data_IF_287353093814
#
_entry.id   IF_287353093814
#
_cell.length_a   1.000
_cell.length_b   1.000
_cell.length_c   1.000
_cell.angle_alpha   90.00
_cell.angle_beta   90.00
_cell.angle_gamma   90.00
#
_symmetry.space_group_name_H-M   'P 1'
#
loop_
_entity.id
_entity.type
_entity.pdbx_description
1 polymer ?
#
# COMPACT_ATOMS: atom_id res chain seq x y z
N UNK A 1 12.02 5.64 -31.48
CA UNK A 1 10.98 5.76 -30.90
C UNK A 1 11.28 3.94 -30.70
N UNK A 2 11.02 2.89 -29.45
CA UNK A 2 11.61 1.84 -29.36
C UNK A 2 10.58 1.27 -28.68
N UNK A 3 10.51 -0.09 -28.31
CA UNK A 3 9.18 -1.12 -28.02
C UNK A 3 9.62 -1.42 -26.53
N UNK A 4 9.39 -1.79 -25.86
CA UNK A 4 9.39 -2.23 -24.51
C UNK A 4 8.15 -3.18 -23.87
N UNK A 5 8.51 -4.35 -23.21
CA UNK A 5 7.64 -5.20 -22.79
C UNK A 5 7.51 -5.38 -21.30
N UNK A 6 6.04 -4.26 -20.70
CA UNK A 6 5.72 -4.14 -19.70
C UNK A 6 4.56 -5.17 -19.00
N UNK A 7 5.09 -5.64 -18.12
CA UNK A 7 4.25 -6.23 -16.88
C UNK A 7 3.92 -5.58 -15.65
N UNK A 8 2.50 -5.43 -15.24
CA UNK A 8 1.82 -5.33 -13.82
C UNK A 8 2.03 -6.23 -12.82
N UNK A 9 2.27 -6.38 -12.05
CA UNK A 9 1.84 -7.54 -11.03
C UNK A 9 0.78 -7.17 -9.88
N UNK A 10 0.20 -8.03 -9.59
CA UNK A 10 -1.20 -7.94 -8.20
C UNK A 10 -1.66 -6.31 -8.43
N UNK A 11 -2.46 -5.95 -7.14
CA UNK A 11 -3.40 -4.62 -7.55
C UNK A 11 -2.81 -3.54 -8.49
N UNK A 12 -1.70 -3.21 -8.46
CA UNK A 12 -1.16 -2.72 -9.98
C UNK A 12 -2.55 -2.82 -11.66
N UNK A 13 -2.51 -4.03 -11.26
CA UNK A 13 -3.57 -4.11 -12.32
C UNK A 13 -4.91 -3.74 -12.34
N UNK A 14 -5.64 -3.03 -11.12
CA UNK A 14 -6.59 -2.44 -11.00
C UNK A 14 -6.72 -0.89 -11.82
N UNK A 15 -5.50 -0.33 -12.02
CA UNK A 15 -5.02 1.03 -12.71
C UNK A 15 -5.15 0.31 -14.25
N UNK A 16 -5.22 -0.45 -14.85
CA UNK A 16 -5.17 -0.77 -16.65
C UNK A 16 -6.43 -1.37 -17.19
N UNK A 17 -6.38 -1.03 -18.22
CA UNK A 17 -7.50 -1.70 -18.54
C UNK A 17 -7.25 -3.32 -18.94
N UNK A 18 -8.44 -3.82 -18.70
CA UNK A 18 -9.04 -5.26 -18.52
C UNK A 18 -8.29 -5.99 -19.50
N UNK A 19 -8.51 -5.76 -20.64
CA UNK A 19 -7.51 -6.53 -21.82
C UNK A 19 -5.86 -6.22 -21.25
N UNK A 20 -5.10 -5.48 -21.00
CA UNK A 20 -3.86 -5.69 -20.29
C UNK A 20 -3.59 -6.37 -18.97
N UNK A 21 -4.33 -6.50 -18.16
CA UNK A 21 -3.96 -7.17 -16.94
C UNK A 21 -3.52 -8.26 -16.86
N UNK A 22 -2.30 -8.82 -16.05
CA UNK A 22 -1.70 -9.97 -15.58
C UNK A 22 -0.94 -10.90 -16.95
N UNK A 23 -0.93 -9.90 -17.83
CA UNK A 23 0.00 -10.43 -18.69
C UNK A 23 1.10 -9.20 -19.25
N UNK A 24 2.12 -9.52 -20.31
CA UNK A 24 3.00 -8.66 -20.81
C UNK A 24 2.51 -8.32 -22.50
N UNK A 25 2.80 -6.90 -21.88
CA UNK A 25 2.29 -5.77 -22.90
C UNK A 25 3.32 -4.90 -23.71
N UNK A 26 3.35 -5.38 -25.10
CA UNK A 26 3.81 -4.58 -25.73
C UNK A 26 3.82 -2.31 -26.13
N UNK A 27 4.41 -2.22 -25.50
CA UNK A 27 4.08 -0.35 -25.30
C UNK A 27 5.41 0.18 -26.15
N UNK A 28 4.88 1.36 -27.37
CA UNK A 28 5.32 2.21 -27.71
C UNK A 28 6.26 3.48 -27.14
N UNK A 29 6.99 3.62 -27.20
CA UNK A 29 7.40 5.36 -26.54
C UNK A 29 8.42 5.70 -27.25
N UNK A 30 8.15 7.29 -27.10
CA UNK A 30 9.50 8.39 -27.80
C UNK A 30 10.20 8.28 -26.96
N UNK A 31 11.72 8.85 -27.69
CA UNK A 31 12.69 8.71 -26.67
C UNK A 31 13.24 10.08 -26.06
N UNK A 32 13.48 10.40 -25.55
CA UNK A 32 14.10 9.65 -24.13
C UNK A 32 13.50 9.14 -23.49
N UNK A 33 12.70 7.95 -23.58
CA UNK A 33 11.30 7.21 -22.37
C UNK A 33 13.02 6.65 -20.99
N UNK A 34 11.49 7.52 -19.78
CA UNK A 34 11.99 6.37 -18.95
C UNK A 34 11.24 5.61 -18.45
N UNK A 35 11.43 4.48 -17.25
CA UNK A 35 10.22 3.98 -15.94
C UNK A 35 8.90 5.14 -15.91
N UNK A 36 9.32 6.39 -15.02
CA UNK A 36 7.98 7.20 -15.02
C UNK A 36 7.26 7.33 -16.10
N UNK A 37 7.59 7.07 -17.20
CA UNK A 37 6.81 7.15 -18.64
C UNK A 37 5.79 6.35 -18.97
N UNK A 38 5.83 5.10 -18.73
CA UNK A 38 5.28 3.36 -18.39
C UNK A 38 4.67 4.00 -17.71
N UNK A 39 4.52 4.23 -16.30
CA UNK A 39 3.77 4.37 -15.15
C UNK A 39 2.17 5.67 -15.47
N UNK A 40 2.89 6.86 -16.15
CA UNK A 40 2.19 7.61 -16.65
C UNK A 40 1.17 7.23 -17.99
N UNK A 41 1.49 6.53 -18.75
CA UNK A 41 1.09 5.86 -19.77
C UNK A 41 -0.39 4.97 -19.41
N UNK A 42 0.16 4.25 -18.74
CA UNK A 42 -1.06 3.82 -18.14
C UNK A 42 -1.93 4.16 -17.22
N UNK A 43 -1.63 5.40 -16.11
CA UNK A 43 -2.42 5.55 -15.26
C UNK A 43 -1.98 5.12 -14.25
N UNK A 44 -0.89 4.51 -13.63
CA UNK A 44 -0.18 3.60 -12.55
C UNK A 44 0.41 5.24 -11.36
N UNK A 45 -0.26 5.29 -10.76
CA UNK A 45 0.47 6.10 -9.49
C UNK A 45 1.93 5.68 -9.38
N UNK A 46 2.76 6.30 -9.33
CA UNK A 46 3.96 5.89 -8.73
C UNK A 46 4.04 5.97 -7.02
N UNK A 47 3.38 6.47 -6.49
CA UNK A 47 3.07 6.05 -4.97
C UNK A 47 3.05 4.74 -4.78
N UNK A 48 2.70 3.91 -5.69
CA UNK A 48 1.69 2.33 -5.32
C UNK A 48 2.76 1.84 -5.65
N UNK A 49 4.26 1.62 -6.12
CA UNK A 49 4.99 0.73 -6.94
C UNK A 49 6.24 0.81 -6.05
N UNK A 50 6.95 -0.31 -5.79
CA UNK A 50 7.36 -0.70 -4.46
C UNK A 50 8.91 -1.26 -4.92
N UNK A 51 8.87 -1.67 -6.63
CA UNK A 51 9.90 -2.36 -7.22
C UNK A 51 9.66 -2.55 -8.71
N UNK A 52 10.41 -1.94 -9.47
CA UNK A 52 10.13 -1.79 -10.88
C UNK A 52 11.77 -2.99 -11.11
N UNK A 53 11.90 -3.54 -12.24
CA UNK A 53 12.79 -4.38 -12.86
C UNK A 53 12.74 -4.31 -14.08
N UNK A 54 14.13 -3.99 -14.85
CA UNK A 54 14.19 -4.21 -16.41
C UNK A 54 15.42 -5.13 -16.27
N UNK A 55 14.63 -6.10 -17.51
CA UNK A 55 15.85 -7.11 -17.59
C UNK A 55 16.23 -7.94 -16.52
N UNK A 56 15.36 -7.87 -15.57
CA UNK A 56 15.60 -8.80 -14.33
C UNK A 56 16.41 -7.76 -13.14
N UNK A 57 16.72 -6.85 -13.27
CA UNK A 57 17.65 -6.05 -12.63
C UNK A 57 16.77 -4.75 -11.60
N UNK A 58 16.84 -4.36 -10.54
CA UNK A 58 16.21 -3.69 -9.80
C UNK A 58 16.91 -2.01 -10.28
N UNK A 59 15.89 -1.07 -10.47
CA UNK A 59 15.84 0.20 -11.14
C UNK A 59 14.91 1.45 -10.61
N UNK A 60 14.92 2.17 -10.59
CA UNK A 60 14.12 3.71 -9.73
C UNK A 60 13.47 4.11 -11.26
N UNK A 61 12.62 5.08 -10.53
CA UNK A 61 11.82 5.74 -11.90
C UNK A 61 12.23 6.42 -12.52
N UNK A 62 13.78 6.75 -13.12
CA UNK A 62 14.38 7.84 -13.45
C UNK A 62 15.16 6.81 -14.57
N UNK A 63 14.93 5.26 -14.23
CA UNK A 63 15.97 4.51 -15.06
C UNK A 63 15.09 5.02 -16.80
N UNK A 64 16.67 5.03 -17.76
CA UNK A 64 16.44 5.07 -19.21
C UNK A 64 15.85 4.03 -19.67
N UNK A 65 14.78 3.87 -20.56
CA UNK A 65 14.90 2.63 -21.19
C UNK A 65 15.35 2.57 -22.55
N UNK A 66 15.75 1.04 -23.19
CA UNK A 66 16.23 0.87 -24.22
C UNK A 66 14.74 0.19 -25.47
N UNK A 67 15.35 0.07 -26.64
CA UNK A 67 14.12 -1.17 -27.49
C UNK A 67 14.60 -2.21 -26.82
N UNK A 68 13.78 -2.98 -26.58
CA UNK A 68 13.45 -4.56 -26.23
C UNK A 68 13.46 -4.57 -24.83
N UNK A 69 13.74 -3.78 -24.00
CA UNK A 69 13.81 -3.63 -22.53
C UNK A 69 12.17 -4.56 -21.89
N UNK A 70 12.57 -5.59 -21.03
CA UNK A 70 11.69 -6.35 -20.37
C UNK A 70 11.15 -5.05 -19.06
N UNK A 71 10.00 -4.81 -18.97
CA UNK A 71 9.69 -3.92 -17.38
C UNK A 71 9.09 -4.57 -16.60
N UNK A 72 9.15 -5.20 -15.40
CA UNK A 72 7.91 -5.46 -14.71
C UNK A 72 7.66 -4.59 -13.17
N UNK A 73 6.63 -4.29 -13.09
CA UNK A 73 6.22 -3.56 -11.77
C UNK A 73 5.44 -3.93 -11.41
N UNK A 74 5.96 -3.90 -9.91
CA UNK A 74 5.59 -5.01 -8.44
C UNK A 74 4.48 -3.64 -7.94
N UNK A 75 4.09 -3.56 -7.45
CA UNK A 75 3.03 -2.80 -6.16
C UNK A 75 3.92 -2.73 -4.89
N UNK A 76 3.09 -1.77 -4.21
CA UNK A 76 3.98 -1.76 -2.57
C UNK A 76 3.82 -2.98 -1.66
N UNK A 77 4.93 -4.15 -1.60
CA UNK A 77 5.15 -4.62 -0.88
C UNK A 77 4.74 -4.43 0.75
N UNK A 78 3.39 -5.01 0.98
CA UNK A 78 3.10 -4.71 2.72
C UNK A 78 3.79 -5.76 3.54
N UNK A 79 4.19 -6.68 3.19
CA UNK A 79 4.61 -7.91 3.50
C UNK A 79 6.08 -8.78 3.52
N UNK A 80 6.85 -7.97 3.17
CA UNK A 80 7.72 -8.20 2.89
C UNK A 80 9.25 -7.23 2.63
N UNK A 81 10.18 -7.11 3.02
CA UNK A 81 11.16 -6.44 3.33
C UNK A 81 12.34 -6.34 2.52
N UNK A 82 12.01 -5.58 1.08
CA UNK A 82 13.12 -5.48 -0.03
C UNK A 82 13.68 -4.52 -0.61
N UNK A 83 14.37 -3.88 0.65
CA UNK A 83 15.38 -2.56 0.93
C UNK A 83 16.38 -2.78 0.46
N UNK A 84 16.80 -3.85 0.73
CA UNK A 84 18.83 -4.63 -0.21
C UNK A 84 18.26 -4.55 -1.53
N UNK A 85 16.80 -4.93 -1.88
CA UNK A 85 16.36 -5.19 -3.35
C UNK A 85 16.01 -3.76 -4.43
N UNK A 86 15.51 -2.69 -3.73
CA UNK A 86 14.74 -1.98 -3.79
C UNK A 86 15.79 -0.88 -4.39
N UNK A 87 15.53 -0.18 -5.66
CA UNK A 87 16.72 0.75 -5.76
C UNK A 87 15.70 2.32 -6.00
N UNK A 88 13.92 2.24 -5.80
CA UNK A 88 13.41 2.87 -5.57
C UNK A 88 13.77 3.66 -3.95
N UNK A 89 13.25 5.16 -4.15
CA UNK A 89 13.44 5.73 -2.89
C UNK A 89 12.47 5.10 -1.62
N UNK A 90 13.51 5.17 -0.40
CA UNK A 90 12.37 4.45 0.88
C UNK A 90 11.26 5.06 1.19
N UNK A 91 10.02 4.96 0.78
CA UNK A 91 8.94 5.56 1.14
C UNK A 91 8.58 5.33 2.54
N UNK A 92 7.89 5.73 3.68
CA UNK A 92 7.90 5.06 5.21
C UNK A 92 6.88 4.51 5.73
N UNK A 93 6.20 3.30 5.14
CA UNK A 93 5.37 2.47 5.60
C UNK A 93 5.81 1.02 6.54
N UNK A 94 6.84 1.10 6.67
CA UNK A 94 7.49 0.03 7.10
C UNK A 94 7.38 -0.43 8.34
N UNK A 95 6.22 0.34 9.18
CA UNK A 95 5.48 0.56 10.37
C UNK A 95 4.29 0.87 10.49
N UNK A 96 3.23 -0.24 10.43
CA UNK A 96 1.67 -0.13 10.21
C UNK A 96 1.71 0.54 11.71
N UNK A 97 1.25 1.85 11.71
CA UNK A 97 0.69 2.67 13.07
C UNK A 97 -0.88 2.74 13.08
N UNK A 98 -1.24 2.18 14.04
CA UNK A 98 -2.89 2.23 14.20
C UNK A 98 -3.40 3.16 15.34
N UNK A 99 -4.66 4.07 14.83
CA UNK A 99 -5.17 4.32 16.06
C UNK A 99 -6.52 3.61 16.41
N UNK A 100 -6.86 2.59 17.47
CA UNK A 100 -7.92 2.41 17.48
C UNK A 100 -8.88 3.39 18.71
N UNK A 101 -10.50 3.48 18.16
CA UNK A 101 -11.46 3.81 19.30
C UNK A 101 -11.85 3.15 20.26
N UNK A 102 -12.41 3.91 21.17
CA UNK A 102 -12.82 3.52 22.14
C UNK A 102 -13.64 2.31 22.04
N UNK A 103 -14.12 1.54 21.10
CA UNK A 103 -14.94 1.02 20.81
C UNK A 103 -14.05 -0.93 20.65
N UNK A 104 -12.72 -0.38 20.19
CA UNK A 104 -11.50 -1.48 20.13
C UNK A 104 -10.48 -1.54 21.33
N UNK A 105 -11.30 -1.78 22.08
CA UNK A 105 -10.19 -1.69 23.50
C UNK A 105 -9.57 -3.13 23.34
N UNK A 106 -10.16 -3.80 23.55
CA UNK A 106 -9.96 -5.61 23.62
C UNK A 106 -9.11 -5.98 22.40
N UNK A 107 -9.13 -5.42 21.18
CA UNK A 107 -8.42 -5.30 19.89
C UNK A 107 -7.47 -4.83 20.14
N UNK A 108 -7.27 -3.47 20.42
CA UNK A 108 -6.25 -2.80 20.85
C UNK A 108 -4.72 -3.35 21.99
N UNK A 109 -5.46 -4.28 22.49
CA UNK A 109 -4.97 -4.69 24.05
C UNK A 109 -4.01 -6.19 23.04
N UNK A 110 -4.77 -6.72 22.49
CA UNK A 110 -4.24 -8.27 21.53
C UNK A 110 -3.68 -7.67 20.35
N UNK A 111 -3.46 -6.62 19.85
CA UNK A 111 -2.56 -6.09 18.89
C UNK A 111 -1.16 -6.05 19.72
N UNK A 112 -1.04 -5.15 20.47
CA UNK A 112 -0.12 -4.57 21.55
C UNK A 112 0.54 -6.13 21.63
N UNK A 113 -0.29 -7.08 22.33
CA UNK A 113 0.33 -8.44 22.50
C UNK A 113 1.10 -9.09 20.96
N UNK A 114 0.55 -9.00 20.25
CA UNK A 114 1.15 -8.93 18.52
C UNK A 114 2.60 -8.68 18.09
N UNK A 115 2.41 -7.56 18.93
CA UNK A 115 3.69 -6.27 18.75
C UNK A 115 3.43 -5.27 17.90
N UNK A 116 2.31 -5.01 17.06
CA UNK A 116 1.49 -4.05 16.63
C UNK A 116 1.42 -2.65 17.29
N UNK A 117 1.98 -1.68 16.10
CA UNK A 117 2.00 -0.12 16.90
C UNK A 117 0.26 0.73 16.99
N UNK A 118 -0.35 0.32 17.97
CA UNK A 118 -1.45 0.80 18.22
C UNK A 118 -1.81 1.31 19.50
N UNK A 119 -2.21 2.84 19.18
CA UNK A 119 -2.49 3.43 19.57
C UNK A 119 -3.86 3.70 20.46
N UNK A 120 -4.57 3.31 21.55
CA UNK A 120 -5.75 3.08 21.93
C UNK A 120 -6.60 4.92 22.19
N UNK A 121 -7.47 5.48 22.16
CA UNK A 121 -8.20 6.61 22.10
C UNK A 121 -9.20 6.33 23.21
N UNK A 122 -9.79 5.87 24.08
CA UNK A 122 -10.77 5.83 24.84
C UNK A 122 -11.20 6.91 25.32
N UNK A 123 -12.62 7.30 25.31
CA UNK A 123 -13.29 8.57 25.35
C UNK A 123 -12.97 9.64 24.51
N UNK A 124 -12.15 9.57 23.70
CA UNK A 124 -12.01 10.59 22.88
C UNK A 124 -12.97 11.08 22.18
N UNK A 125 -12.76 12.46 21.61
CA UNK A 125 -14.17 13.02 20.83
C UNK A 125 -13.84 12.43 19.65
N UNK A 126 -14.77 12.53 18.60
CA UNK A 126 -14.62 12.19 17.07
C UNK A 126 -13.42 13.29 16.70
N UNK A 127 -13.52 14.70 16.79
CA UNK A 127 -12.65 15.03 16.75
C UNK A 127 -10.68 15.26 16.73
N UNK A 128 -10.75 15.03 18.06
CA UNK A 128 -9.54 14.35 18.91
C UNK A 128 -9.23 13.31 18.09
N UNK A 129 -10.11 12.48 17.96
CA UNK A 129 -9.36 10.98 17.25
C UNK A 129 -9.02 11.47 15.88
N UNK A 130 -9.81 11.95 14.94
CA UNK A 130 -9.75 12.97 13.46
C UNK A 130 -8.42 13.74 13.73
N UNK A 131 -8.05 14.53 14.68
CA UNK A 131 -6.96 15.23 14.62
C UNK A 131 -5.47 14.47 15.30
N UNK A 132 -5.65 13.13 15.73
CA UNK A 132 -4.52 12.38 15.89
C UNK A 132 -4.31 11.42 14.92
N UNK A 133 -5.18 11.06 13.82
CA UNK A 133 -5.04 10.12 12.89
C UNK A 133 -4.42 10.88 12.14
N UNK A 134 -4.76 12.31 11.18
CA UNK A 134 -4.01 13.45 10.68
C UNK A 134 -3.04 13.66 10.76
N UNK A 135 -2.81 14.18 12.13
CA UNK A 135 -0.99 14.46 12.92
C UNK A 135 -0.02 13.40 12.76
N UNK A 136 -0.69 12.16 12.87
CA UNK A 136 0.48 11.08 13.14
C UNK A 136 0.50 10.08 11.97
N UNK A 137 -0.53 10.27 10.89
CA UNK A 137 -0.62 9.61 9.62
C UNK A 137 -0.73 8.05 9.68
N UNK A 138 -1.58 8.35 11.13
CA UNK A 138 -2.18 6.49 11.72
C UNK A 138 -3.10 6.11 10.98
N UNK A 139 -3.63 4.94 10.81
CA UNK A 139 -4.56 4.28 10.11
C UNK A 139 -5.46 4.05 11.55
N UNK A 140 -7.09 4.45 11.07
CA UNK A 140 -8.16 4.89 12.22
C UNK A 140 -8.50 3.35 11.76
N UNK A 141 -8.91 2.53 13.30
CA UNK A 141 -9.76 1.20 13.26
C UNK A 141 -10.77 1.91 14.42
N UNK A 142 -12.56 1.42 13.75
CA UNK A 142 -13.28 1.58 13.89
C UNK A 142 -14.37 0.67 13.54
N UNK A 143 -15.66 0.78 14.29
CA UNK A 143 -16.85 0.04 13.64
C UNK A 143 -18.01 1.20 13.57
N UNK A 144 -17.14 2.34 13.74
CA UNK A 144 -18.44 3.31 13.44
C UNK A 144 -18.23 3.69 12.21
N UNK A 145 -18.88 3.59 11.29
CA UNK A 145 -18.40 3.82 9.68
C UNK A 145 -19.40 5.47 9.61
N UNK A 146 -19.66 6.12 9.97
CA UNK A 146 -20.13 7.27 10.14
C UNK A 146 -18.25 8.20 10.18
N UNK A 147 -17.83 7.76 11.28
CA UNK A 147 -16.97 8.71 11.47
C UNK A 147 -15.31 7.86 10.14
N UNK A 148 -15.47 6.98 9.95
CA UNK A 148 -14.63 6.76 8.82
C UNK A 148 -14.85 7.37 7.52
N UNK A 149 -16.22 7.66 7.33
CA UNK A 149 -16.54 8.23 6.32
C UNK A 149 -16.22 9.66 6.61
N UNK A 150 -15.12 10.53 7.47
CA UNK A 150 -14.99 12.13 7.49
C UNK A 150 -13.93 12.13 6.60
N UNK A 151 -14.25 13.51 5.91
CA UNK A 151 -12.98 13.75 4.84
C UNK A 151 -11.65 13.58 5.07
N UNK A 152 -11.06 14.18 6.71
CA UNK A 152 -10.14 14.98 7.10
C UNK A 152 -9.55 13.15 7.17
N UNK A 153 -10.26 11.83 7.15
CA UNK A 153 -9.41 10.63 7.40
C UNK A 153 -9.06 10.09 6.16
N UNK A 154 -7.79 9.98 5.83
CA UNK A 154 -7.29 9.43 4.65
C UNK A 154 -6.83 8.16 4.41
N UNK A 155 -7.36 7.36 5.76
CA UNK A 155 -6.82 5.99 6.11
C UNK A 155 -7.80 5.65 7.04
N UNK A 156 -8.74 4.60 7.21
CA UNK A 156 -9.66 4.47 7.89
C UNK A 156 -9.70 2.66 7.55
N UNK A 157 -10.36 1.81 8.88
CA UNK A 157 -10.73 0.47 8.40
C UNK A 157 -11.71 -0.07 9.39
N UNK A 158 -12.67 -0.36 8.81
CA UNK A 158 -13.84 -0.59 9.55
C UNK A 158 -13.81 -2.36 9.83
N UNK A 159 -13.03 -2.44 11.00
CA UNK A 159 -13.66 -3.49 11.95
C UNK A 159 -15.41 -4.08 11.84
N UNK A 160 -15.24 -5.30 11.22
CA UNK A 160 -16.94 -5.67 10.81
C UNK A 160 -17.08 -6.50 12.04
N UNK A 161 -16.29 -7.63 12.94
CA UNK A 161 -16.59 -8.30 13.57
C UNK A 161 -17.08 -7.30 14.75
N UNK A 162 -17.69 -8.34 15.94
CA UNK A 162 -17.98 -7.73 17.05
C UNK A 162 -17.09 -8.63 17.99
N UNK A 163 -16.87 -9.68 17.61
CA UNK A 163 -15.50 -11.13 18.70
C UNK A 163 -14.26 -10.38 18.00
N UNK A 164 -13.63 -10.22 19.56
CA UNK A 164 -12.20 -9.70 19.71
C UNK A 164 -11.40 -10.58 18.93
N UNK A 165 -11.57 -11.69 18.74
CA UNK A 165 -10.80 -12.52 18.11
C UNK A 165 -10.44 -12.24 16.45
N UNK A 166 -11.74 -12.72 16.03
CA UNK A 166 -12.22 -12.59 14.75
C UNK A 166 -11.57 -10.66 14.50
N UNK A 167 -11.86 -10.14 15.29
CA UNK A 167 -11.26 -8.68 14.70
C UNK A 167 -9.91 -8.58 14.69
N UNK A 168 -9.06 -9.19 15.20
CA UNK A 168 -7.42 -9.69 15.02
C UNK A 168 -7.49 -10.26 14.16
N UNK A 169 -8.01 -11.68 13.82
CA UNK A 169 -8.24 -11.93 12.37
C UNK A 169 -8.25 -11.55 11.09
N UNK A 170 -9.52 -10.30 11.19
CA UNK A 170 -9.70 -9.50 10.10
C UNK A 170 -8.48 -8.61 9.57
N UNK A 171 -7.83 -8.04 10.28
CA UNK A 171 -7.43 -6.96 10.90
C UNK A 171 -5.66 -7.65 10.14
N UNK A 172 -5.44 -8.91 10.88
CA UNK A 172 -4.13 -9.55 10.03
C UNK A 172 -4.11 -10.23 8.80
N UNK A 173 -5.53 -10.48 8.51
CA UNK A 173 -5.86 -11.13 7.14
C UNK A 173 -5.72 -10.09 6.08
N UNK A 174 -6.06 -7.83 6.85
CA UNK A 174 -6.33 -7.07 6.08
C UNK A 174 -4.87 -6.42 5.59
N UNK A 175 -4.10 -6.84 6.11
CA UNK A 175 -2.61 -6.17 6.36
C UNK A 175 -2.11 -6.78 6.42
N UNK A 176 -1.87 -8.74 5.55
CA UNK A 176 -0.86 -9.90 5.91
C UNK A 176 -0.10 -9.88 7.16
N UNK A 177 -0.52 -9.61 8.50
CA UNK A 177 0.17 -9.78 9.44
C UNK A 177 0.76 -10.92 10.21
N UNK A 178 -0.22 -11.91 9.29
CA UNK A 178 0.24 -13.43 10.19
C UNK A 178 1.72 -14.01 9.68
N UNK A 179 2.66 -13.26 8.85
CA UNK A 179 3.90 -13.96 8.28
C UNK A 179 4.58 -13.27 9.81
N UNK A 180 4.55 -12.35 11.10
CA UNK A 180 5.46 -11.98 11.38
C UNK A 180 5.33 -12.38 13.04
N UNK A 181 4.65 -13.43 13.13
CA UNK A 181 4.56 -14.37 14.63
C UNK A 181 5.17 -15.46 14.51
#
# INVERSE_FOLDING_TARGET
MIRVTVRFYEELNDFIGVGLRKRPVETRLEQPAIVENILIYYGVPSANVDLVLVNGNSVGIGHELQDGDLVSVYPVFESFDISDITRLPERPLRHLRFIADGSLVELAHRMRLFGLDVELREGASVEDLVAAVVSDRRILLSRDQKLLMRKEIDRGFLIRSREPATQLEELLARFDLRKEA
#
